data_IF_560296791621
#
_entry.id   IF_560296791621
#
_cell.length_a   1.000
_cell.length_b   1.000
_cell.length_c   1.000
_cell.angle_alpha   90.00
_cell.angle_beta   90.00
_cell.angle_gamma   90.00
#
_symmetry.space_group_name_H-M   'P 1'
#
loop_
_entity.id
_entity.type
_entity.pdbx_description
1 polymer ?
#
# COMPACT_ATOMS: atom_id res chain seq x y z
N UNK A 1 -56.25 -20.24 -6.18
CA UNK A 1 -54.83 -19.99 -6.57
C UNK A 1 -54.20 -21.66 -6.83
N UNK A 2 -53.97 -22.19 -7.98
CA UNK A 2 -53.09 -23.78 -7.84
C UNK A 2 -51.68 -23.09 -8.01
N UNK A 3 -51.33 -24.23 -6.85
CA UNK A 3 -49.70 -23.70 -6.58
C UNK A 3 -48.92 -24.64 -7.65
N UNK A 4 -47.60 -23.50 -8.13
CA UNK A 4 -46.46 -23.31 -9.28
C UNK A 4 -46.10 -25.34 -8.80
N UNK A 5 -45.69 -25.75 -9.93
CA UNK A 5 -44.98 -27.36 -9.80
C UNK A 5 -43.41 -26.35 -9.47
N UNK A 6 -42.74 -27.21 -8.80
CA UNK A 6 -40.95 -26.82 -8.34
C UNK A 6 -40.82 -27.66 -9.15
N UNK A 7 -39.47 -27.51 -10.05
CA UNK A 7 -38.63 -27.46 -10.98
C UNK A 7 -37.57 -28.06 -10.38
N UNK A 8 -37.77 -29.32 -9.75
CA UNK A 8 -36.45 -30.38 -9.19
C UNK A 8 -35.45 -30.27 -10.62
N UNK A 9 -34.45 -29.74 -10.44
CA UNK A 9 -32.65 -29.84 -11.05
C UNK A 9 -32.48 -31.03 -10.94
N UNK A 10 -32.21 -31.93 -11.92
CA UNK A 10 -31.87 -32.92 -12.45
C UNK A 10 -30.18 -33.16 -12.25
N UNK A 11 -29.28 -32.84 -10.89
CA UNK A 11 -27.98 -33.15 -10.56
C UNK A 11 -27.35 -34.32 -11.92
N UNK A 12 -27.09 -33.89 -13.38
CA UNK A 12 -26.15 -34.61 -13.33
C UNK A 12 -25.11 -35.14 -13.39
N UNK A 13 -25.02 -36.64 -13.27
CA UNK A 13 -23.30 -36.86 -12.38
C UNK A 13 -22.50 -36.92 -13.08
N UNK A 14 -20.89 -35.43 -12.62
CA UNK A 14 -20.26 -35.78 -12.85
C UNK A 14 -19.34 -36.94 -13.27
N UNK A 15 -19.02 -36.77 -14.74
CA UNK A 15 -17.76 -38.15 -15.30
C UNK A 15 -16.75 -37.69 -14.35
N UNK A 16 -16.19 -38.96 -13.75
CA UNK A 16 -14.66 -38.82 -13.18
C UNK A 16 -14.16 -38.96 -13.94
N UNK A 17 -13.24 -37.63 -14.82
CA UNK A 17 -12.34 -36.80 -15.79
C UNK A 17 -11.10 -38.09 -14.48
N UNK A 18 -10.50 -38.98 -15.06
CA UNK A 18 -9.23 -39.85 -15.23
C UNK A 18 -8.18 -38.64 -14.99
N UNK A 19 -7.35 -37.93 -14.22
CA UNK A 19 -6.28 -37.22 -13.90
C UNK A 19 -5.08 -37.89 -14.84
N UNK A 20 -4.49 -37.21 -15.22
CA UNK A 20 -2.85 -37.98 -16.20
C UNK A 20 -2.22 -38.26 -14.69
N UNK A 21 -1.74 -39.72 -14.67
CA UNK A 21 -0.74 -39.79 -13.51
C UNK A 21 0.33 -38.81 -13.52
N UNK A 22 1.64 -38.50 -12.64
CA UNK A 22 2.55 -37.34 -12.18
C UNK A 22 3.11 -38.42 -13.27
N UNK A 23 3.62 -37.13 -13.84
CA UNK A 23 4.37 -37.36 -15.00
C UNK A 23 6.04 -37.49 -14.76
N UNK A 24 6.68 -38.89 -14.68
CA UNK A 24 7.61 -39.17 -14.20
C UNK A 24 8.94 -38.38 -14.81
N UNK A 25 9.59 -37.42 -14.09
CA UNK A 25 10.84 -36.55 -14.11
C UNK A 25 12.25 -37.08 -14.69
N UNK A 26 12.05 -36.87 -15.91
CA UNK A 26 13.77 -37.65 -16.73
C UNK A 26 14.86 -36.90 -16.18
N UNK A 27 15.86 -37.31 -16.44
CA UNK A 27 16.97 -36.26 -16.79
C UNK A 27 17.13 -35.95 -17.59
N UNK A 28 17.15 -34.29 -17.87
CA UNK A 28 17.20 -33.68 -18.90
C UNK A 28 18.33 -33.93 -19.67
N UNK A 29 19.15 -34.33 -19.68
CA UNK A 29 20.59 -34.53 -20.46
C UNK A 29 20.49 -36.38 -20.78
N UNK A 30 19.91 -36.92 -20.01
CA UNK A 30 19.87 -38.66 -19.58
C UNK A 30 19.12 -38.95 -19.96
N UNK A 31 18.24 -39.28 -21.22
CA UNK A 31 16.77 -39.46 -21.26
C UNK A 31 16.32 -40.91 -20.92
N UNK A 32 17.71 -42.04 -20.33
CA UNK A 32 17.38 -43.15 -20.21
C UNK A 32 17.42 -43.37 -18.20
N UNK A 33 18.01 -42.07 -17.83
CA UNK A 33 18.09 -42.10 -16.41
C UNK A 33 17.12 -41.61 -15.94
N UNK A 34 16.56 -42.05 -14.28
CA UNK A 34 15.75 -41.90 -12.90
C UNK A 34 16.27 -39.91 -13.26
N UNK A 35 14.94 -39.66 -12.17
CA UNK A 35 15.23 -38.16 -11.96
C UNK A 35 16.64 -37.85 -11.56
N UNK A 36 16.97 -36.05 -12.10
CA UNK A 36 18.35 -35.35 -11.90
C UNK A 36 19.23 -35.37 -10.60
N UNK A 37 18.52 -36.28 -9.60
CA UNK A 37 19.22 -35.88 -8.57
C UNK A 37 19.59 -37.71 -8.13
N UNK A 38 19.49 -38.34 -8.66
CA UNK A 38 20.08 -39.77 -8.75
C UNK A 38 20.41 -40.17 -10.17
N UNK A 39 20.35 -39.55 -11.04
CA UNK A 39 21.23 -39.17 -12.09
C UNK A 39 22.82 -39.24 -11.59
N UNK A 40 23.71 -40.64 -11.67
CA UNK A 40 25.16 -40.62 -11.72
C UNK A 40 25.96 -40.12 -11.61
N UNK A 41 25.37 -39.36 -13.11
CA UNK A 41 26.57 -38.13 -14.20
C UNK A 41 26.27 -36.72 -14.07
N UNK A 42 24.92 -36.53 -13.21
CA UNK A 42 24.82 -35.22 -13.35
C UNK A 42 24.12 -34.93 -11.93
N UNK A 43 24.05 -36.14 -10.84
CA UNK A 43 24.01 -35.68 -9.26
C UNK A 43 24.50 -34.78 -8.52
N UNK A 44 24.05 -34.02 -8.06
CA UNK A 44 25.24 -33.22 -7.17
C UNK A 44 25.50 -34.50 -6.02
N UNK A 45 26.89 -35.02 -6.07
CA UNK A 45 27.41 -35.79 -5.11
C UNK A 45 26.98 -34.67 -3.65
N UNK A 46 25.87 -35.10 -2.77
CA UNK A 46 25.49 -35.04 -1.90
C UNK A 46 27.39 -34.97 -0.99
N UNK A 47 27.84 -33.99 -0.42
CA UNK A 47 29.08 -34.22 0.55
C UNK A 47 28.48 -34.31 2.07
N UNK A 48 28.68 -35.99 1.51
CA UNK A 48 28.47 -36.80 3.17
C UNK A 48 29.50 -36.26 4.12
N UNK A 49 29.25 -35.10 4.42
CA UNK A 49 30.05 -34.21 5.72
C UNK A 49 29.55 -35.09 7.04
N UNK A 50 30.39 -36.42 6.93
CA UNK A 50 30.32 -36.64 8.33
C UNK A 50 30.32 -36.32 9.59
N UNK A 51 29.26 -36.07 10.40
CA UNK A 51 28.84 -34.74 11.22
C UNK A 51 28.89 -35.63 12.86
N UNK A 52 30.07 -35.71 13.50
CA UNK A 52 30.24 -36.79 14.60
C UNK A 52 29.54 -35.75 15.52
N UNK A 53 28.49 -36.63 16.64
CA UNK A 53 27.61 -35.98 17.06
C UNK A 53 28.41 -35.35 18.69
N UNK A 54 28.46 -34.52 18.85
CA UNK A 54 29.02 -33.43 20.08
C UNK A 54 28.23 -33.81 21.17
N UNK A 55 28.73 -34.34 22.10
CA UNK A 55 28.30 -34.85 23.44
C UNK A 55 28.11 -33.86 24.64
N UNK A 56 26.79 -33.70 25.00
CA UNK A 56 26.64 -32.78 25.79
C UNK A 56 27.32 -32.17 27.09
N UNK A 57 28.21 -31.18 27.55
CA UNK A 57 28.69 -31.45 28.94
C UNK A 57 27.73 -30.98 29.72
N UNK A 58 26.88 -31.34 30.61
CA UNK A 58 26.13 -31.10 31.85
C UNK A 58 27.04 -30.83 32.71
N UNK A 59 27.56 -29.41 33.08
CA UNK A 59 27.94 -29.12 34.34
C UNK A 59 27.58 -27.79 34.20
N UNK A 60 25.98 -26.60 35.12
CA UNK A 60 26.62 -25.42 35.90
C UNK A 60 25.22 -25.70 36.50
N UNK A 61 25.27 -26.02 37.69
CA UNK A 61 23.60 -25.51 38.34
C UNK A 61 24.35 -24.71 39.47
N UNK A 62 24.04 -23.39 39.46
CA UNK A 62 24.44 -22.33 40.96
C UNK A 62 23.60 -21.49 40.62
N UNK A 63 22.07 -21.42 40.91
CA UNK A 63 21.83 -20.77 42.69
C UNK A 63 22.49 -19.25 42.62
N UNK A 64 21.76 -18.82 42.39
CA UNK A 64 21.80 -17.85 43.53
C UNK A 64 20.63 -16.54 43.43
N UNK A 65 20.40 -15.44 43.93
CA UNK A 65 18.78 -15.64 44.62
C UNK A 65 18.13 -14.20 43.77
N UNK A 66 16.99 -13.94 44.46
CA UNK A 66 15.87 -12.90 44.35
C UNK A 66 16.41 -12.15 44.98
N UNK A 67 16.47 -10.74 44.54
CA UNK A 67 17.23 -9.37 44.96
C UNK A 67 15.67 -8.77 44.36
N UNK A 68 14.78 -8.35 45.23
CA UNK A 68 13.89 -6.96 45.13
C UNK A 68 14.72 -5.88 44.89
N UNK A 69 14.79 -5.42 44.24
CA UNK A 69 15.02 -3.62 44.44
C UNK A 69 14.66 -2.64 43.27
N UNK A 70 13.20 -2.38 43.13
CA UNK A 70 12.36 -1.83 42.50
C UNK A 70 12.17 -0.21 43.23
N UNK A 71 12.81 0.61 43.65
CA UNK A 71 13.06 1.89 44.19
C UNK A 71 13.98 2.45 43.30
N UNK A 72 14.01 3.45 42.31
CA UNK A 72 15.16 4.49 42.28
C UNK A 72 15.07 5.00 40.71
N UNK A 73 13.53 5.11 39.73
CA UNK A 73 13.91 6.18 39.00
C UNK A 73 12.48 7.47 39.00
N UNK A 74 12.50 8.01 40.11
CA UNK A 74 12.31 9.12 40.29
C UNK A 74 13.29 10.64 40.60
N UNK A 75 14.32 10.41 39.53
CA UNK A 75 14.90 11.57 38.80
C UNK A 75 15.53 11.87 37.48
N UNK A 76 14.24 12.39 37.03
CA UNK A 76 14.21 12.54 35.43
C UNK A 76 13.62 13.82 36.00
N UNK A 77 14.68 15.17 35.44
CA UNK A 77 14.94 16.61 35.44
C UNK A 77 13.44 17.08 34.78
N UNK A 78 13.34 18.15 36.23
CA UNK A 78 12.03 18.86 35.71
C UNK A 78 12.35 19.78 34.91
N UNK A 79 13.45 20.38 34.02
CA UNK A 79 13.06 21.38 33.14
C UNK A 79 12.60 21.28 32.10
N UNK A 80 12.17 20.03 31.34
CA UNK A 80 11.25 19.72 30.11
C UNK A 80 9.90 19.40 30.26
N UNK A 81 9.37 20.19 31.17
CA UNK A 81 7.98 20.43 31.65
C UNK A 81 7.31 21.57 31.09
N UNK A 82 7.94 22.60 30.75
CA UNK A 82 7.65 23.78 29.94
C UNK A 82 7.12 24.40 28.74
N UNK A 83 6.70 23.25 28.36
CA UNK A 83 6.38 24.21 26.58
C UNK A 83 5.17 23.78 26.30
N UNK A 84 4.29 24.15 26.97
CA UNK A 84 2.40 24.34 26.41
C UNK A 84 2.46 25.50 27.20
N UNK A 85 1.71 26.12 26.20
CA UNK A 85 0.45 27.01 26.22
C UNK A 85 0.50 28.49 26.93
N UNK A 86 1.69 29.80 26.43
CA UNK A 86 1.46 30.76 26.48
C UNK A 86 1.76 31.71 24.97
N UNK A 87 0.98 31.61 24.01
CA UNK A 87 1.38 32.41 22.97
C UNK A 87 0.15 33.61 22.38
N UNK A 88 -0.22 34.01 23.73
CA UNK A 88 -0.51 35.18 23.68
C UNK A 88 0.28 36.40 22.28
N UNK A 89 -0.26 36.55 21.13
CA UNK A 89 0.41 37.31 20.59
C UNK A 89 -0.11 38.91 20.64
N UNK A 90 0.34 39.69 21.55
CA UNK A 90 0.15 40.97 21.83
C UNK A 90 0.48 41.76 20.35
N UNK A 91 -0.79 41.93 19.66
CA UNK A 91 -0.53 42.99 18.56
C UNK A 91 -0.71 43.87 19.20
N UNK A 92 0.99 45.20 19.01
CA UNK A 92 0.88 46.24 18.71
C UNK A 92 -0.32 47.43 18.37
N UNK A 93 -0.86 47.92 19.23
CA UNK A 93 -1.69 48.90 18.10
C UNK A 93 -1.51 50.47 17.88
N UNK A 94 -1.56 50.24 16.50
CA UNK A 94 -1.32 51.57 15.78
C UNK A 94 -2.16 52.08 15.75
N UNK A 95 -2.77 53.33 16.24
CA UNK A 95 -3.61 54.06 16.32
C UNK A 95 -4.12 54.86 15.20
N UNK A 96 -5.72 54.76 14.51
CA UNK A 96 -6.52 55.10 13.90
C UNK A 96 -7.71 54.93 14.44
N UNK A 97 -8.56 56.48 13.99
CA UNK A 97 -9.92 56.89 14.42
C UNK A 97 -11.09 56.38 14.00
N UNK A 98 -12.21 55.93 14.78
CA UNK A 98 -13.58 56.45 14.52
C UNK A 98 -14.30 55.85 14.06
N UNK A 99 -15.49 55.21 14.06
CA UNK A 99 -16.92 55.73 13.34
C UNK A 99 -17.42 54.36 12.84
N UNK A 100 -18.40 53.17 13.83
CA UNK A 100 -19.43 52.59 13.80
C UNK A 100 -19.44 51.61 14.52
N UNK A 101 -21.15 52.60 15.56
CA UNK A 101 -21.56 51.44 16.85
C UNK A 101 -22.43 50.35 15.86
N UNK A 102 -22.08 49.00 15.43
CA UNK A 102 -23.02 48.30 15.65
C UNK A 102 -22.93 47.02 16.54
N UNK A 103 -23.78 46.85 17.80
CA UNK A 103 -24.11 46.53 18.46
C UNK A 103 -25.01 45.08 18.06
N UNK A 104 -23.81 43.62 18.06
CA UNK A 104 -24.39 42.54 17.94
C UNK A 104 -24.12 41.76 19.34
N UNK A 105 -25.23 41.07 19.59
CA UNK A 105 -25.53 40.19 20.93
C UNK A 105 -24.62 39.10 20.39
N UNK A 106 -23.89 39.07 21.28
CA UNK A 106 -22.96 37.49 21.78
C UNK A 106 -24.01 36.63 22.37
N UNK A 107 -24.38 35.37 21.60
CA UNK A 107 -24.56 33.99 22.38
C UNK A 107 -23.42 33.68 22.81
N UNK A 108 -23.72 32.89 24.24
CA UNK A 108 -22.74 32.26 25.00
C UNK A 108 -22.81 30.68 24.04
N UNK A 109 -21.56 30.22 23.53
CA UNK A 109 -21.54 28.88 22.99
C UNK A 109 -21.13 28.29 24.16
N UNK A 110 -22.23 27.18 24.58
CA UNK A 110 -21.38 25.89 25.34
C UNK A 110 -20.91 25.06 24.91
N UNK A 111 -19.79 24.88 25.77
CA UNK A 111 -18.98 23.42 25.19
C UNK A 111 -19.89 22.48 25.53
N UNK A 112 -20.04 21.69 24.51
CA UNK A 112 -20.52 20.42 24.07
C UNK A 112 -19.20 19.65 23.71
N UNK A 113 -18.51 19.15 24.48
CA UNK A 113 -17.14 18.05 24.06
C UNK A 113 -18.34 16.71 24.12
N UNK A 114 -18.00 16.05 22.99
CA UNK A 114 -18.56 14.84 22.50
C UNK A 114 -17.80 13.51 23.12
N UNK A 115 -18.06 13.00 24.16
CA UNK A 115 -17.47 11.86 24.41
C UNK A 115 -17.79 10.40 23.87
N UNK A 116 -17.36 10.61 22.87
CA UNK A 116 -17.09 9.65 21.95
C UNK A 116 -16.71 8.25 22.91
N UNK A 117 -16.93 7.42 23.38
CA UNK A 117 -16.97 6.09 24.15
C UNK A 117 -17.77 5.07 22.98
N UNK A 118 -16.98 4.72 21.86
CA UNK A 118 -17.25 3.41 21.60
C UNK A 118 -16.10 2.28 21.41
N UNK A 119 -16.62 1.19 22.70
CA UNK A 119 -15.97 0.24 22.69
C UNK A 119 -15.99 -0.48 20.94
N UNK A 120 -14.63 -0.25 20.63
CA UNK A 120 -14.35 -1.08 19.17
C UNK A 120 -14.17 -2.75 19.35
N UNK A 121 -15.32 -3.18 19.33
CA UNK A 121 -14.83 -4.59 19.27
C UNK A 121 -13.86 -4.86 19.17
N UNK A 122 -12.79 -5.47 19.64
CA UNK A 122 -11.60 -6.29 18.78
C UNK A 122 -12.18 -7.29 18.40
N UNK A 123 -12.37 -7.96 17.06
CA UNK A 123 -12.38 -9.63 17.14
C UNK A 123 -11.07 -9.81 17.88
N UNK A 124 -11.29 -10.87 18.78
CA UNK A 124 -10.41 -11.92 19.12
C UNK A 124 -10.50 -12.31 17.94
N UNK A 125 -9.16 -13.19 16.98
CA UNK A 125 -8.77 -14.53 16.69
C UNK A 125 -8.77 -14.60 15.31
N UNK A 126 -8.30 -13.96 14.14
CA UNK A 126 -7.72 -14.46 13.19
C UNK A 126 -5.92 -14.82 13.26
N UNK A 127 -6.00 -15.75 13.46
CA UNK A 127 -4.49 -16.32 13.64
C UNK A 127 -4.25 -16.74 12.24
N UNK A 128 -4.31 -15.69 10.89
CA UNK A 128 -3.62 -16.19 9.71
C UNK A 128 -2.24 -16.54 10.25
N UNK A 129 -2.29 -18.27 10.21
CA UNK A 129 -1.37 -19.21 10.02
C UNK A 129 -1.18 -18.98 8.66
N UNK A 130 0.44 -18.14 8.44
CA UNK A 130 1.09 -18.52 7.16
C UNK A 130 1.29 -19.62 6.66
N UNK A 131 1.07 -20.73 6.93
CA UNK A 131 0.82 -21.95 6.55
C UNK A 131 0.43 -22.34 5.30
N UNK A 132 1.24 -21.54 4.04
CA UNK A 132 1.40 -22.42 2.95
C UNK A 132 0.24 -22.24 2.12
N UNK A 133 -0.84 -21.75 1.69
CA UNK A 133 -1.68 -21.80 0.50
C UNK A 133 -0.81 -21.54 -0.78
N UNK A 134 -0.07 -22.22 -1.05
CA UNK A 134 0.71 -22.26 -2.38
C UNK A 134 -0.12 -23.52 -2.92
N UNK A 135 -1.67 -22.98 -2.99
CA UNK A 135 -2.60 -24.07 -3.65
C UNK A 135 -2.56 -23.04 -5.02
N UNK A 136 -1.78 -22.43 -5.68
CA UNK A 136 -2.09 -21.82 -6.92
C UNK A 136 -2.68 -22.92 -7.95
N UNK A 137 -3.77 -23.49 -8.11
CA UNK A 137 -4.49 -24.08 -8.82
C UNK A 137 -5.13 -23.49 -10.04
N UNK A 138 -4.41 -23.81 -11.02
CA UNK A 138 -4.58 -23.07 -12.27
C UNK A 138 -5.95 -21.83 -12.39
N UNK A 139 -5.43 -20.78 -12.36
CA UNK A 139 -6.43 -19.57 -13.60
C UNK A 139 -4.84 -19.22 -14.26
N UNK A 140 -5.15 -19.44 -15.64
CA UNK A 140 -3.97 -19.36 -16.53
C UNK A 140 -4.60 -17.74 -16.96
N UNK A 141 -3.81 -17.46 -16.24
CA UNK A 141 -3.64 -15.78 -16.40
C UNK A 141 -2.50 -15.28 -17.11
N UNK A 142 -2.90 -16.17 -18.74
CA UNK A 142 -2.21 -15.59 -19.72
C UNK A 142 -1.32 -13.92 -20.04
N UNK A 143 -1.13 -13.40 -18.68
CA UNK A 143 -0.82 -12.00 -19.15
C UNK A 143 0.67 -12.03 -18.83
N UNK A 144 1.17 -13.01 -19.81
CA UNK A 144 2.82 -12.95 -19.98
C UNK A 144 3.60 -11.75 -20.43
N UNK A 145 3.81 -11.16 -19.02
CA UNK A 145 4.44 -10.32 -18.90
C UNK A 145 5.62 -11.06 -18.05
N UNK A 146 6.48 -11.81 -19.19
CA UNK A 146 7.59 -12.09 -18.85
C UNK A 146 8.70 -10.75 -18.42
N UNK A 147 8.71 -10.53 -17.67
CA UNK A 147 9.94 -9.62 -16.62
C UNK A 147 10.98 -10.42 -16.33
N UNK A 148 11.43 -11.24 -16.99
CA UNK A 148 12.47 -11.83 -16.74
C UNK A 148 13.10 -12.36 -18.70
N UNK A 149 12.81 -11.34 -19.31
CA UNK A 149 13.29 -10.98 -20.26
C UNK A 149 14.56 -10.32 -20.23
N UNK A 150 15.89 -11.10 -19.09
CA UNK A 150 17.21 -10.97 -19.35
C UNK A 150 17.35 -11.50 -20.53
N UNK A 151 17.80 -11.04 -21.47
CA UNK A 151 18.44 -10.98 -22.51
C UNK A 151 17.84 -12.44 -23.77
N UNK A 152 16.79 -12.12 -24.32
CA UNK A 152 16.89 -12.36 -25.98
C UNK A 152 18.26 -11.46 -26.77
N UNK A 153 19.06 -12.74 -26.82
CA UNK A 153 20.31 -12.26 -27.54
C UNK A 153 19.87 -12.01 -29.21
N UNK A 154 19.22 -10.99 -28.74
CA UNK A 154 19.65 -9.88 -30.53
C UNK A 154 21.10 -10.38 -30.64
N UNK A 155 21.00 -10.91 -31.72
CA UNK A 155 22.81 -11.01 -32.48
C UNK A 155 22.93 -9.39 -32.97
N UNK A 156 23.07 -8.56 -32.41
CA UNK A 156 23.21 -7.05 -32.54
C UNK A 156 24.70 -6.90 -32.53
N UNK A 157 25.37 -6.45 -33.52
CA UNK A 157 26.82 -6.43 -33.88
C UNK A 157 27.65 -5.76 -32.78
N UNK A 158 28.83 -6.43 -32.51
CA UNK A 158 29.47 -6.28 -31.40
C UNK A 158 30.38 -4.59 -31.23
N UNK A 159 30.31 -4.00 -32.39
CA UNK A 159 31.27 -2.66 -32.70
C UNK A 159 30.55 -1.67 -32.50
N UNK A 160 29.58 -1.18 -32.17
CA UNK A 160 28.73 0.32 -31.82
C UNK A 160 29.65 0.20 -30.09
N UNK A 161 30.78 0.92 -29.76
CA UNK A 161 30.91 0.99 -28.59
C UNK A 161 30.95 2.85 -28.76
N UNK A 162 29.56 3.01 -28.87
CA UNK A 162 29.69 4.42 -28.20
C UNK A 162 29.16 4.24 -27.19
N UNK A 163 30.01 5.23 -26.29
CA UNK A 163 29.79 5.71 -24.96
C UNK A 163 28.11 6.14 -25.20
N UNK A 164 27.01 5.15 -25.12
CA UNK A 164 25.85 5.60 -24.75
C UNK A 164 25.66 6.92 -23.76
N UNK A 165 25.91 7.80 -23.82
CA UNK A 165 25.81 8.99 -23.01
C UNK A 165 24.20 7.97 -22.06
N UNK A 166 25.17 7.91 -20.65
CA UNK A 166 24.37 6.46 -19.81
C UNK A 166 23.31 7.13 -19.56
N UNK A 167 22.27 7.10 -19.79
CA UNK A 167 20.74 8.09 -19.79
C UNK A 167 20.77 7.99 -18.20
N UNK A 168 21.12 8.86 -17.58
CA UNK A 168 20.99 9.14 -16.23
C UNK A 168 19.82 8.72 -15.78
N UNK A 169 18.64 7.91 -15.15
CA UNK A 169 17.43 7.62 -14.59
C UNK A 169 17.52 8.65 -13.61
N UNK A 170 17.68 9.71 -13.14
CA UNK A 170 17.96 10.74 -12.12
C UNK A 170 18.29 10.16 -11.10
N UNK A 171 18.62 11.06 -10.36
CA UNK A 171 19.41 10.76 -8.76
C UNK A 171 18.04 10.46 -7.89
N UNK A 172 18.47 9.51 -6.56
CA UNK A 172 17.47 9.17 -6.05
C UNK A 172 16.82 9.72 -5.03
N UNK A 173 15.74 10.09 -5.08
CA UNK A 173 15.21 10.99 -4.15
C UNK A 173 14.98 10.77 -2.72
N UNK A 174 15.10 11.66 -1.72
CA UNK A 174 15.25 11.43 -0.43
C UNK A 174 15.93 10.63 0.34
N UNK A 175 17.03 9.84 -0.54
CA UNK A 175 18.31 9.17 0.12
C UNK A 175 18.67 10.33 0.88
N UNK A 176 19.18 10.19 2.62
CA UNK A 176 20.22 11.00 3.34
C UNK A 176 21.14 10.50 4.13
N UNK A 177 22.41 11.19 4.07
CA UNK A 177 23.47 10.22 5.04
C UNK A 177 23.12 11.52 6.56
N UNK A 178 23.20 10.56 7.61
CA UNK A 178 22.57 11.46 8.92
C UNK A 178 21.83 12.67 8.48
N UNK A 179 21.84 13.68 8.69
CA UNK A 179 20.49 14.79 8.62
C UNK A 179 20.67 15.38 7.36
N UNK A 180 22.02 14.92 6.30
CA UNK A 180 22.57 15.73 4.85
C UNK A 180 21.85 14.72 3.82
N UNK A 181 21.08 15.54 3.15
CA UNK A 181 20.55 14.69 1.99
C UNK A 181 22.15 14.14 1.26
N UNK A 182 21.77 12.90 0.71
CA UNK A 182 22.89 12.52 0.05
C UNK A 182 22.74 12.88 -1.02
N UNK A 183 23.22 13.39 -1.81
CA UNK A 183 23.38 13.59 -3.44
C UNK A 183 23.98 13.02 -4.16
N UNK A 184 24.11 12.76 -5.40
CA UNK A 184 24.89 12.18 -5.90
C UNK A 184 24.84 10.64 -6.44
N UNK A 185 23.71 10.12 -5.52
CA UNK A 185 23.35 8.47 -6.37
C UNK A 185 22.42 8.44 -7.20
N UNK A 186 23.24 8.08 -8.22
CA UNK A 186 22.23 7.73 -9.59
C UNK A 186 21.23 6.38 -9.53
N UNK A 187 20.73 6.84 -10.01
CA UNK A 187 19.57 5.33 -10.55
C UNK A 187 20.25 5.06 -11.45
N UNK A 188 20.78 2.83 -11.03
CA UNK A 188 20.95 1.82 -12.80
C UNK A 188 19.56 1.80 -13.06
N UNK A 189 18.40 2.12 -12.97
CA UNK A 189 17.50 1.76 -13.74
C UNK A 189 16.42 2.76 -13.96
N UNK A 190 15.66 3.18 -14.73
CA UNK A 190 14.05 3.62 -15.08
C UNK A 190 12.99 3.28 -13.62
N UNK A 191 12.43 4.28 -13.21
CA UNK A 191 11.99 4.34 -12.24
C UNK A 191 10.40 3.35 -13.00
N UNK A 192 9.58 2.74 -12.49
CA UNK A 192 8.67 2.04 -13.07
C UNK A 192 7.39 2.76 -12.72
N UNK A 193 6.24 3.10 -13.45
CA UNK A 193 5.09 4.34 -13.36
C UNK A 193 4.65 3.51 -11.92
N UNK A 194 4.23 4.21 -11.36
CA UNK A 194 3.08 3.64 -10.16
C UNK A 194 1.81 2.80 -10.47
N UNK A 195 1.55 1.62 -9.97
CA UNK A 195 0.48 0.67 -10.37
C UNK A 195 -0.57 1.11 -10.02
N UNK A 196 -1.89 1.06 -11.19
CA UNK A 196 -2.79 1.50 -11.13
C UNK A 196 -4.02 0.41 -10.35
N UNK A 197 -3.62 -0.63 -10.07
CA UNK A 197 -4.27 -1.40 -9.46
C UNK A 197 -3.41 -1.95 -8.09
N UNK A 198 -4.05 -1.78 -6.92
CA UNK A 198 -3.26 -2.29 -5.37
C UNK A 198 -3.20 -3.33 -5.28
N UNK A 199 -4.16 -4.28 -5.89
CA UNK A 199 -3.70 -5.65 -5.67
C UNK A 199 -2.41 -5.89 -5.91
N UNK A 200 -2.15 -6.11 -7.71
CA UNK A 200 -0.66 -5.95 -8.07
C UNK A 200 0.11 -5.43 -7.50
N UNK A 201 -0.02 -4.39 -7.01
CA UNK A 201 1.21 -3.32 -6.25
C UNK A 201 1.75 -3.93 -4.61
N UNK A 202 0.45 -4.48 -3.98
CA UNK A 202 0.69 -5.72 -3.07
C UNK A 202 1.43 -6.84 -3.01
N UNK A 203 1.31 -7.48 -4.44
CA UNK A 203 1.87 -8.74 -4.92
C UNK A 203 3.48 -8.38 -5.13
N UNK A 204 3.55 -7.50 -5.42
CA UNK A 204 4.80 -6.67 -5.81
C UNK A 204 5.76 -6.58 -5.09
N UNK A 205 5.08 -5.42 -4.41
CA UNK A 205 5.95 -5.25 -2.69
C UNK A 205 5.51 -6.37 -2.21
N UNK A 206 5.58 -7.54 -1.93
CA UNK A 206 5.61 -8.70 -1.15
C UNK A 206 6.54 -9.76 -1.80
N UNK A 207 6.97 -9.56 -2.90
CA UNK A 207 7.76 -10.04 -3.97
C UNK A 207 9.16 -9.06 -3.71
N UNK A 208 9.20 -7.97 -4.19
CA UNK A 208 10.39 -7.39 -3.74
C UNK A 208 10.44 -7.37 -2.40
N UNK A 209 10.30 -6.95 -1.46
CA UNK A 209 10.40 -6.36 -0.17
C UNK A 209 11.70 -7.94 0.60
N UNK A 210 10.84 -9.07 -0.05
CA UNK A 210 11.51 -10.38 0.08
C UNK A 210 13.08 -10.21 -0.50
N UNK A 211 13.24 -9.62 -1.42
CA UNK A 211 14.63 -9.87 -2.04
C UNK A 211 15.62 -8.80 -1.85
N UNK A 212 14.76 -7.47 -1.34
CA UNK A 212 15.75 -6.37 -0.02
C UNK A 212 16.26 -7.12 1.25
N UNK A 213 15.21 -7.92 1.96
CA UNK A 213 15.44 -8.36 2.72
C UNK A 213 17.23 -9.25 2.64
N UNK A 214 16.66 -10.28 1.92
CA UNK A 214 17.68 -10.98 1.81
C UNK A 214 19.16 -10.33 1.47
N UNK A 215 18.95 -9.47 0.42
CA UNK A 215 20.79 -8.68 0.20
C UNK A 215 21.19 -7.69 1.13
N UNK A 216 19.94 -7.56 1.93
CA UNK A 216 20.66 -6.78 3.67
C UNK A 216 21.00 -7.48 4.65
N UNK A 217 20.35 -8.50 4.61
CA UNK A 217 21.00 -9.65 5.38
C UNK A 217 22.32 -10.31 4.98
N UNK A 218 22.40 -10.34 4.18
CA UNK A 218 23.66 -10.79 3.35
C UNK A 218 24.75 -9.32 4.04
N UNK A 219 24.33 -8.57 3.43
CA UNK A 219 25.23 -6.99 3.56
C UNK A 219 25.39 -6.94 5.21
N UNK A 220 25.12 -7.02 5.90
CA UNK A 220 24.81 -7.14 7.60
C UNK A 220 25.85 -8.16 8.13
N UNK A 221 25.70 -9.06 7.69
CA UNK A 221 26.27 -11.06 7.41
C UNK A 221 28.04 -10.16 7.44
N UNK A 222 28.05 -10.22 6.13
CA UNK A 222 29.50 -9.57 5.32
C UNK A 222 30.25 -8.73 5.78
N UNK A 223 29.32 -7.64 6.41
CA UNK A 223 30.51 -6.31 7.24
C UNK A 223 30.22 -6.17 8.46
N UNK A 224 29.25 -7.06 8.88
CA UNK A 224 29.24 -6.40 10.32
C UNK A 224 28.41 -5.17 10.60
N UNK A 225 28.21 -4.67 9.49
CA UNK A 225 27.63 -3.14 9.84
C UNK A 225 25.83 -3.24 10.82
N UNK A 226 25.29 -2.23 11.49
CA UNK A 226 24.09 -2.10 11.42
C UNK A 226 23.25 -1.43 10.54
N UNK A 227 22.49 -2.58 10.50
CA UNK A 227 20.77 -2.18 9.67
C UNK A 227 20.09 -2.38 10.24
N UNK A 228 19.00 -1.20 10.18
CA UNK A 228 17.34 -1.54 10.59
C UNK A 228 16.75 -1.24 9.14
N UNK A 229 16.04 -1.83 8.62
CA UNK A 229 15.13 -1.58 7.46
C UNK A 229 13.38 -1.78 8.20
N UNK A 230 12.01 -0.81 7.81
CA UNK A 230 11.10 -1.23 8.38
C UNK A 230 10.34 -0.45 7.11
N UNK A 231 9.33 -1.42 6.41
CA UNK A 231 8.26 -0.84 5.16
C UNK A 231 7.01 -1.65 5.35
N UNK A 232 6.20 -0.47 5.11
CA UNK A 232 4.49 -1.06 4.75
C UNK A 232 3.96 -0.55 3.46
N UNK A 233 3.19 -1.35 3.16
CA UNK A 233 2.77 -1.10 1.99
C UNK A 233 1.07 -0.45 2.28
N UNK A 234 0.98 0.79 1.34
CA UNK A 234 -0.33 1.85 2.28
C UNK A 234 -1.62 1.24 2.01
N UNK A 235 -1.59 -0.18 1.71
CA UNK A 235 -3.42 -0.65 1.84
C UNK A 235 -3.14 -1.62 2.51
N UNK A 236 -1.92 -2.04 2.92
CA UNK A 236 -1.68 -3.37 4.02
C UNK A 236 -2.63 -3.27 5.32
N UNK A 237 -3.73 -3.77 5.69
CA UNK A 237 -4.02 -4.57 6.72
C UNK A 237 -3.12 -4.71 7.98
N UNK A 238 -2.25 -5.30 7.31
CA UNK A 238 -1.40 -6.30 8.49
C UNK A 238 0.10 -5.00 8.96
N UNK A 239 0.19 -5.43 9.68
CA UNK A 239 1.75 -5.12 10.61
C UNK A 239 2.49 -4.71 9.33
N UNK A 240 3.63 -3.65 9.76
CA UNK A 240 4.69 -3.41 9.02
C UNK A 240 6.10 -4.42 9.05
N UNK A 241 6.62 -4.74 7.84
CA UNK A 241 7.69 -5.82 7.51
C UNK A 241 8.82 -5.13 8.37
N UNK A 242 9.59 -5.61 8.88
CA UNK A 242 10.83 -5.10 9.70
C UNK A 242 12.44 -6.34 9.70
N UNK A 243 13.28 -5.55 9.70
CA UNK A 243 14.80 -6.40 9.57
C UNK A 243 15.66 -5.44 10.52
N UNK A 244 16.15 -6.47 11.61
CA UNK A 244 17.26 -5.71 12.02
C UNK A 244 18.34 -6.45 11.54
N UNK A 245 19.73 -6.40 11.58
CA UNK A 245 20.86 -6.69 11.81
C UNK A 245 21.26 -7.24 12.74
N UNK A 246 21.48 -8.41 13.36
CA UNK A 246 21.97 -9.49 14.26
C UNK A 246 23.05 -8.16 15.24
N UNK A 247 23.84 -7.77 15.28
CA UNK A 247 24.64 -6.85 15.54
C UNK A 247 23.51 -5.63 16.07
N UNK A 248 23.05 -5.28 14.84
CA UNK A 248 22.27 -4.12 15.94
C UNK A 248 21.21 -4.21 17.14
N UNK A 249 20.31 -5.65 16.78
CA UNK A 249 19.83 -6.31 18.18
C UNK A 249 20.66 -6.93 19.22
N UNK A 250 21.83 -7.33 19.51
CA UNK A 250 22.59 -7.54 20.19
C UNK A 250 23.23 -6.07 21.21
N UNK A 251 23.40 -5.24 20.30
CA UNK A 251 23.82 -3.82 20.74
C UNK A 251 22.74 -2.94 21.53
N UNK A 252 22.14 -2.87 20.60
CA UNK A 252 20.72 -1.74 20.79
C UNK A 252 19.08 -2.52 21.01
N UNK A 253 19.45 -3.58 21.46
CA UNK A 253 17.75 -4.20 21.24
C UNK A 253 16.67 -3.27 22.27
N UNK A 254 16.88 -2.52 23.24
CA UNK A 254 16.15 -2.02 24.13
C UNK A 254 15.64 -0.60 22.95
N UNK A 255 16.74 -0.07 22.42
CA UNK A 255 16.54 1.25 21.48
C UNK A 255 15.77 0.62 20.43
N UNK A 256 15.93 -0.16 20.07
CA UNK A 256 14.99 -0.55 18.58
C UNK A 256 13.66 -0.75 18.95
N UNK A 257 13.40 -1.29 20.62
CA UNK A 257 11.73 -1.50 20.56
C UNK A 257 11.20 -0.15 20.36
N UNK A 258 12.12 0.70 20.99
CA UNK A 258 11.68 2.28 21.26
C UNK A 258 11.45 2.82 19.34
N UNK A 259 12.36 2.04 18.63
CA UNK A 259 11.92 2.34 16.97
C UNK A 259 10.77 2.03 16.61
N UNK A 260 10.13 0.58 17.13
CA UNK A 260 9.36 -0.27 16.55
C UNK A 260 8.10 0.73 16.94
N UNK A 261 8.28 1.32 17.98
CA UNK A 261 6.75 1.40 18.79
C UNK A 261 6.74 2.83 17.69
N UNK A 262 7.31 3.54 17.74
CA UNK A 262 7.47 4.88 17.57
C UNK A 262 6.81 4.63 15.59
N UNK A 263 7.68 3.73 14.79
CA UNK A 263 7.52 3.60 13.76
C UNK A 263 6.13 2.93 13.20
N UNK A 264 5.67 1.85 14.28
CA UNK A 264 4.24 1.23 14.20
C UNK A 264 3.15 2.63 14.24
N UNK A 265 3.26 3.38 15.36
CA UNK A 265 2.74 4.74 15.48
C UNK A 265 2.37 5.40 14.31
N UNK A 266 3.71 5.84 13.13
CA UNK A 266 3.52 7.04 11.92
C UNK A 266 2.94 5.80 11.10
N UNK A 267 3.24 4.74 11.04
CA UNK A 267 2.17 4.00 10.19
C UNK A 267 0.99 4.27 10.04
N UNK A 268 0.46 3.69 11.56
CA UNK A 268 -0.70 3.54 11.72
C UNK A 268 -1.39 5.18 11.67
N UNK A 269 -0.91 6.05 11.74
CA UNK A 269 -1.44 7.68 11.70
C UNK A 269 -1.52 7.61 10.18
N UNK A 270 -0.46 7.48 9.40
CA UNK A 270 -0.45 7.41 8.03
C UNK A 270 -1.57 7.08 7.15
N UNK A 271 -1.83 5.27 7.84
CA UNK A 271 -2.90 4.80 6.95
C UNK A 271 -4.11 5.22 7.55
N UNK A 272 -4.63 5.75 8.77
CA UNK A 272 -5.49 6.38 9.04
C UNK A 272 -6.28 7.52 8.47
N UNK A 273 -4.58 8.56 8.07
CA UNK A 273 -4.92 10.00 7.63
C UNK A 273 -5.33 9.30 5.88
N UNK A 274 -4.96 8.88 5.39
CA UNK A 274 -4.85 8.19 4.22
C UNK A 274 -6.38 7.77 3.70
N UNK A 275 -7.08 6.93 4.38
CA UNK A 275 -8.52 6.10 4.59
C UNK A 275 -9.36 7.53 5.04
N UNK A 276 -9.08 8.52 6.13
CA UNK A 276 -9.82 9.86 5.92
C UNK A 276 -9.86 10.66 4.22
N UNK A 277 -8.51 10.62 3.93
CA UNK A 277 -8.76 11.23 2.94
C UNK A 277 -9.32 10.97 1.41
N UNK A 278 -9.31 9.31 1.31
CA UNK A 278 -10.32 8.50 0.78
C UNK A 278 -11.35 9.11 0.93
N UNK A 279 -11.59 8.65 1.86
CA UNK A 279 -13.49 8.98 2.40
C UNK A 279 -13.79 9.96 1.49
N UNK A 280 -13.04 11.47 2.28
CA UNK A 280 -13.43 12.67 1.77
C UNK A 280 -13.75 13.08 0.45
N UNK A 281 -12.65 12.18 -0.59
CA UNK A 281 -12.65 12.40 -1.92
C UNK A 281 -13.80 11.52 -2.58
N UNK A 282 -14.32 10.56 -1.95
CA UNK A 282 -15.51 9.66 -2.21
C UNK A 282 -16.67 10.47 -1.84
N UNK A 283 -16.77 11.60 -0.81
CA UNK A 283 -18.00 12.26 -0.96
C UNK A 283 -17.87 13.37 -1.77
N UNK A 284 -16.80 14.31 -1.81
CA UNK A 284 -16.85 14.68 -2.97
C UNK A 284 -17.22 14.58 -4.04
N UNK A 285 -16.89 13.24 -4.81
CA UNK A 285 -17.03 12.63 -5.97
C UNK A 285 -18.17 12.51 -6.17
N UNK A 286 -19.23 11.67 -5.13
CA UNK A 286 -20.76 11.71 -4.66
C UNK A 286 -21.73 13.44 -4.97
N UNK A 287 -21.23 14.02 -4.02
CA UNK A 287 -21.61 15.61 -4.43
C UNK A 287 -21.90 16.16 -5.87
N UNK A 288 -20.53 15.88 -6.44
CA UNK A 288 -20.16 16.18 -7.90
C UNK A 288 -20.86 15.55 -8.87
N UNK A 289 -21.28 14.54 -8.53
CA UNK A 289 -21.97 13.53 -9.63
C UNK A 289 -23.35 14.12 -9.58
N UNK A 290 -23.86 14.74 -8.20
CA UNK A 290 -25.37 15.05 -7.81
C UNK A 290 -25.24 16.19 -8.47
N UNK A 291 -24.36 16.70 -8.62
CA UNK A 291 -24.57 18.59 -9.12
C UNK A 291 -24.32 18.12 -10.19
N UNK A 292 -24.13 17.67 -11.20
CA UNK A 292 -23.83 16.99 -12.80
C UNK A 292 -25.07 16.38 -13.19
N UNK A 293 -25.98 15.81 -12.40
CA UNK A 293 -26.76 15.21 -12.82
C UNK A 293 -28.43 15.93 -12.76
N UNK A 294 -28.27 16.88 -11.43
CA UNK A 294 -29.33 18.10 -11.25
C UNK A 294 -28.55 19.23 -12.75
N UNK A 295 -27.80 19.35 -12.69
CA UNK A 295 -27.22 20.37 -14.19
C UNK A 295 -27.66 19.28 -15.41
N UNK A 296 -27.76 18.58 -15.67
CA UNK A 296 -28.33 17.64 -17.14
C UNK A 296 -29.47 17.79 -17.15
N UNK A 297 -30.21 18.03 -15.68
CA UNK A 297 -31.73 17.80 -15.72
C UNK A 297 -32.46 18.87 -16.25
N UNK A 298 -31.82 19.91 -15.81
CA UNK A 298 -32.21 21.51 -15.67
C UNK A 298 -31.78 21.85 -17.16
N UNK A 299 -30.33 21.80 -17.93
CA UNK A 299 -30.11 21.77 -19.14
C UNK A 299 -31.27 21.03 -20.39
N UNK A 300 -31.65 19.98 -19.85
CA UNK A 300 -32.92 19.18 -20.65
C UNK A 300 -34.03 20.07 -20.76
N UNK A 301 -34.25 20.42 -19.45
CA UNK A 301 -35.71 21.15 -19.22
C UNK A 301 -36.15 22.30 -19.98
N UNK A 302 -34.39 23.37 -19.92
CA UNK A 302 -33.97 24.27 -20.91
C UNK A 302 -34.15 24.12 -22.33
N UNK A 303 -33.53 23.16 -22.89
CA UNK A 303 -34.25 22.79 -24.28
C UNK A 303 -35.53 22.55 -24.79
N UNK A 304 -36.12 21.68 -24.13
CA UNK A 304 -37.40 21.19 -23.93
C UNK A 304 -38.33 22.93 -24.00
N UNK A 305 -38.19 23.66 -23.20
CA UNK A 305 -38.55 25.12 -23.16
C UNK A 305 -38.09 26.12 -24.08
N UNK A 306 -36.84 25.77 -24.35
CA UNK A 306 -36.68 26.32 -26.01
C UNK A 306 -36.86 25.71 -27.23
N UNK A 307 -37.31 24.75 -27.56
CA UNK A 307 -37.85 24.10 -28.53
C UNK A 307 -39.54 24.70 -28.94
N UNK A 308 -40.15 24.49 -27.52
CA UNK A 308 -41.53 24.89 -27.10
C UNK A 308 -41.74 26.49 -27.78
N UNK A 309 -40.96 27.31 -27.41
CA UNK A 309 -40.59 28.53 -27.79
C UNK A 309 -40.57 28.92 -29.07
N UNK A 310 -39.76 28.14 -29.79
CA UNK A 310 -39.44 27.90 -30.95
C UNK A 310 -40.36 27.86 -32.18
N UNK A 311 -41.41 26.75 -31.63
CA UNK A 311 -42.45 25.95 -32.12
C UNK A 311 -43.88 27.21 -32.32
N UNK A 312 -43.83 28.10 -30.76
CA UNK A 312 -44.92 28.99 -30.62
C UNK A 312 -44.03 30.36 -31.54
N UNK A 313 -42.78 30.39 -31.82
CA UNK A 313 -42.56 32.00 -32.48
C UNK A 313 -43.11 31.51 -34.32
N UNK A 314 -42.61 30.04 -34.05
CA UNK A 314 -42.42 29.94 -36.21
C UNK A 314 -44.06 29.76 -36.27
N UNK A 315 -45.32 29.14 -35.17
CA UNK A 315 -46.70 29.32 -35.83
C UNK A 315 -47.49 31.46 -35.75
N UNK A 316 -46.84 31.62 -34.69
CA UNK A 316 -46.76 33.22 -34.49
C UNK A 316 -46.63 33.78 -36.01
N UNK A 317 -45.08 33.99 -36.53
CA UNK A 317 -44.77 34.09 -37.62
C UNK A 317 -45.30 33.68 -39.15
N UNK A 318 -46.15 32.65 -39.26
CA UNK A 318 -47.05 31.86 -39.79
C UNK A 318 -48.26 32.62 -39.83
N UNK A 319 -49.06 33.21 -38.97
CA UNK A 319 -50.47 33.87 -38.82
C UNK A 319 -49.93 35.59 -39.87
N UNK A 320 -48.50 35.75 -39.08
CA UNK A 320 -48.68 37.15 -39.23
C UNK A 320 -48.38 36.84 -40.92
N UNK A 321 -48.26 35.87 -41.41
CA UNK A 321 -47.53 35.92 -43.05
C UNK A 321 -49.17 36.03 -43.72
N UNK A 322 -49.76 35.30 -42.93
CA UNK A 322 -51.22 35.14 -43.39
C UNK A 322 -51.84 36.24 -43.39
N UNK A 323 -52.06 37.35 -42.26
CA UNK A 323 -52.68 38.11 -42.09
C UNK A 323 -51.90 39.46 -42.99
N UNK A 324 -50.65 39.34 -43.23
CA UNK A 324 -50.04 40.30 -44.43
C UNK A 324 -50.78 39.94 -46.07
N UNK A 325 -50.69 38.56 -46.14
CA UNK A 325 -50.80 37.98 -47.30
C UNK A 325 -52.58 39.10 -47.51
N UNK A 326 -53.66 39.13 -46.39
CA UNK A 326 -54.81 39.55 -46.30
C UNK A 326 -54.88 41.19 -46.91
N UNK A 327 -54.44 41.73 -46.38
CA UNK A 327 -53.81 43.34 -45.85
C UNK A 327 -53.69 43.93 -47.07
N UNK A 328 -52.51 42.94 -47.72
CA UNK A 328 -51.92 43.18 -49.07
C UNK A 328 -52.30 43.04 -50.74
N UNK A 329 -53.82 42.83 -50.61
CA UNK A 329 -54.60 42.60 -51.40
C UNK A 329 -55.89 43.51 -52.16
#
# INVERSE_FOLDING_TARGET
MPASPSKRKTRQARQSVTTPGPKQYRCRKCPDNPLLRECPIHGRKSDETHISPLQPTADQAASHPADDNLTDLENIDPQLRGLRADGTRQFVNSETPEGSTSTLVQRPMNEVTPTITQELERPEGDNSSWEDEDNEDGEDDEDGEDDNNLGTKGKGDPDSNGESEGGTHGYIEGVMRGNYEFRGLKRTTALRPPSKNSAHASKRFHRVIRQILTKIENLAVETGCWIYLAAQHATAVTPFIHYASPRLIAEAGPELDVIHTNFSIIMKTLVMSRRRQVMELTLELEEKREELDQAKKAAEEARVEADAHREESTRKDAVIASLMAQLGA
#
